data_IF_704956588006
#
_entry.id   IF_704956588006
#
_cell.length_a   1.000
_cell.length_b   1.000
_cell.length_c   1.000
_cell.angle_alpha   90.00
_cell.angle_beta   90.00
_cell.angle_gamma   90.00
#
_symmetry.space_group_name_H-M   'P 1'
#
loop_
_entity.id
_entity.type
_entity.pdbx_description
1 polymer ?
#
# COMPACT_ATOMS: atom_id res chain seq x y z
N UNK A 1 -2.32 7.02 12.18
CA UNK A 1 -0.97 7.29 11.82
C UNK A 1 -0.05 7.55 9.91
N UNK A 2 0.99 8.47 10.03
CA UNK A 2 1.55 8.10 8.90
C UNK A 2 3.04 8.28 8.07
N UNK A 3 3.37 8.00 7.79
CA UNK A 3 4.81 7.97 7.02
C UNK A 3 5.46 9.20 7.06
N UNK A 4 6.76 9.57 7.25
CA UNK A 4 7.25 10.78 7.55
C UNK A 4 8.70 10.44 7.01
N UNK A 5 9.16 10.61 5.84
CA UNK A 5 10.50 11.08 5.73
C UNK A 5 11.35 12.04 6.28
N UNK A 6 12.35 11.15 6.86
CA UNK A 6 13.46 12.57 7.39
C UNK A 6 14.79 12.50 5.95
N UNK A 7 15.45 13.33 5.41
CA UNK A 7 16.69 13.18 4.83
C UNK A 7 17.80 13.68 5.78
N UNK A 8 18.52 12.60 5.70
CA UNK A 8 20.25 12.69 6.65
C UNK A 8 21.12 12.40 5.64
N UNK A 9 21.75 13.62 5.27
CA UNK A 9 23.20 13.58 4.29
C UNK A 9 22.26 13.46 2.88
N UNK A 10 22.63 12.53 1.96
CA UNK A 10 22.58 12.38 0.68
C UNK A 10 21.33 10.61 0.94
N UNK A 11 20.94 10.60 1.89
CA UNK A 11 20.16 9.44 2.22
C UNK A 11 18.56 10.24 2.97
N UNK A 12 17.84 8.89 2.25
CA UNK A 12 16.16 9.51 3.25
C UNK A 12 15.62 7.87 4.31
N UNK A 13 15.00 8.04 5.13
CA UNK A 13 14.68 7.15 5.79
C UNK A 13 13.39 7.96 6.10
N UNK A 14 12.64 6.70 6.48
CA UNK A 14 10.80 6.67 6.23
C UNK A 14 10.52 6.34 8.14
N UNK A 15 9.78 6.84 8.91
CA UNK A 15 9.03 7.05 10.20
C UNK A 15 7.86 6.69 10.00
N UNK A 16 7.41 5.61 11.02
CA UNK A 16 5.85 5.97 10.91
C UNK A 16 5.65 6.66 12.07
N UNK A 17 4.67 8.05 12.37
CA UNK A 17 4.53 8.89 13.11
C UNK A 17 2.96 8.88 13.72
N UNK A 18 2.87 9.15 15.02
CA UNK A 18 1.42 9.71 15.11
C UNK A 18 1.19 10.94 15.69
N UNK A 19 -0.05 11.49 15.40
CA UNK A 19 -0.39 12.86 15.65
C UNK A 19 -0.63 12.46 17.60
N UNK A 20 0.11 13.35 18.49
CA UNK A 20 -0.90 13.40 19.50
C UNK A 20 -1.44 14.78 19.97
N UNK A 21 -2.61 15.18 20.20
CA UNK A 21 -2.78 16.59 20.30
C UNK A 21 -2.95 16.49 22.16
N UNK A 22 -2.83 17.77 22.40
CA UNK A 22 -2.68 17.62 24.36
C UNK A 22 -3.56 18.99 24.51
N UNK A 23 -4.31 19.02 25.43
CA UNK A 23 -5.45 19.94 26.03
C UNK A 23 -4.75 21.46 26.17
N UNK A 24 -3.58 21.22 26.95
CA UNK A 24 -2.82 22.38 27.26
C UNK A 24 -2.31 22.87 26.28
N UNK A 25 -1.25 22.67 25.32
CA UNK A 25 -1.05 22.79 24.12
C UNK A 25 -1.67 23.82 22.39
N UNK A 26 -1.46 24.59 22.23
CA UNK A 26 -2.26 24.59 21.03
C UNK A 26 -1.86 24.03 19.72
N UNK A 27 -0.94 23.71 19.59
CA UNK A 27 -0.44 22.47 18.46
C UNK A 27 -0.26 21.20 18.43
N UNK A 28 -0.41 20.44 17.26
CA UNK A 28 -0.43 18.90 18.33
C UNK A 28 0.89 18.14 17.76
N UNK A 29 1.25 17.66 18.89
CA UNK A 29 2.58 16.66 18.51
C UNK A 29 2.80 15.50 17.82
N UNK A 30 3.66 15.74 17.01
CA UNK A 30 4.29 14.16 16.23
C UNK A 30 5.07 13.68 17.00
N UNK A 31 4.77 12.34 17.00
CA UNK A 31 5.67 11.26 18.29
C UNK A 31 5.94 9.82 17.06
N UNK A 32 7.05 9.90 16.53
CA UNK A 32 7.76 8.91 16.30
C UNK A 32 7.67 7.09 16.69
N UNK A 33 6.57 6.63 16.06
CA UNK A 33 6.19 5.13 16.71
C UNK A 33 7.42 4.04 16.33
N UNK A 34 7.50 3.70 14.63
CA UNK A 34 8.62 3.16 14.66
C UNK A 34 9.45 3.57 13.68
N UNK A 35 10.61 3.44 12.90
CA UNK A 35 11.74 3.23 12.58
C UNK A 35 11.15 2.46 11.40
N UNK A 36 11.06 2.68 9.86
CA UNK A 36 10.38 1.89 8.97
C UNK A 36 11.79 1.38 7.92
N UNK A 37 12.62 2.10 7.91
CA UNK A 37 14.05 1.78 7.07
C UNK A 37 14.52 2.95 6.39
N UNK A 38 15.28 2.73 5.49
CA UNK A 38 16.12 3.37 4.14
C UNK A 38 15.04 3.24 3.12
N UNK A 39 15.30 4.49 2.52
CA UNK A 39 13.83 4.91 1.46
C UNK A 39 14.81 5.25 -0.16
N UNK A 40 14.12 3.98 -0.36
CA UNK A 40 14.86 4.14 -1.76
C UNK A 40 13.54 4.40 -2.83
N UNK A 41 13.78 5.21 -3.84
CA UNK A 41 13.53 5.64 -5.08
C UNK A 41 13.42 4.90 -6.01
N UNK A 42 13.14 3.88 -6.62
CA UNK A 42 13.07 3.01 -7.95
C UNK A 42 12.91 3.99 -8.94
N UNK A 43 14.03 3.36 -10.30
CA UNK A 43 13.61 4.13 -11.35
C UNK A 43 12.42 3.88 -11.80
N UNK A 44 12.06 4.75 -13.33
CA UNK A 44 10.88 4.92 -13.94
C UNK A 44 10.56 3.19 -14.60
N UNK A 45 8.53 2.75 -13.68
CA UNK A 45 8.08 1.83 -13.97
C UNK A 45 8.09 1.16 -15.38
N UNK A 46 8.10 -0.33 -15.71
CA UNK A 46 7.98 -0.32 -16.91
C UNK A 46 6.21 -0.49 -17.10
N UNK A 47 6.12 -0.30 -18.58
CA UNK A 47 4.66 -0.38 -18.93
C UNK A 47 4.45 -1.99 -18.79
N UNK A 48 4.08 -2.50 -17.93
CA UNK A 48 3.05 -3.95 -17.65
C UNK A 48 1.69 -3.47 -17.29
N UNK A 49 0.97 -3.90 -18.14
CA UNK A 49 -0.60 -4.26 -17.39
C UNK A 49 -0.34 -5.18 -16.69
N UNK A 50 -1.85 -5.16 -15.93
CA UNK A 50 -2.05 -6.01 -15.14
C UNK A 50 -2.63 -7.24 -15.37
N UNK A 51 -3.60 -6.89 -17.08
CA UNK A 51 -4.09 -8.36 -17.89
C UNK A 51 -2.70 -9.31 -18.40
N UNK A 52 -1.73 -8.20 -18.54
CA UNK A 52 -0.54 -9.61 -19.42
C UNK A 52 0.12 -10.08 -18.10
N UNK A 53 0.37 -9.46 -16.76
CA UNK A 53 0.96 -10.20 -15.87
C UNK A 53 0.21 -11.22 -15.58
N UNK A 54 -1.40 -11.43 -15.47
CA UNK A 54 -1.96 -12.35 -14.61
C UNK A 54 -2.19 -13.65 -16.19
N UNK A 55 -2.33 -13.15 -17.52
CA UNK A 55 -2.21 -14.01 -18.53
C UNK A 55 -3.80 -14.69 -18.40
N UNK A 56 -4.68 -14.29 -18.12
CA UNK A 56 -6.09 -14.80 -17.76
C UNK A 56 -6.63 -13.93 -17.54
N UNK A 57 -8.10 -14.50 -18.32
CA UNK A 57 -9.30 -12.84 -17.81
C UNK A 57 -9.91 -12.25 -16.89
N UNK A 58 -9.69 -11.43 -16.91
CA UNK A 58 -9.94 -10.40 -15.51
C UNK A 58 -10.93 -11.21 -14.80
N UNK A 59 -12.16 -11.09 -15.32
CA UNK A 59 -13.40 -11.01 -14.76
C UNK A 59 -13.23 -13.19 -13.84
N UNK A 60 -13.07 -13.75 -14.81
CA UNK A 60 -12.67 -15.35 -14.27
C UNK A 60 -11.89 -15.49 -13.39
N UNK A 61 -10.44 -14.63 -13.19
CA UNK A 61 -9.61 -14.55 -12.23
C UNK A 61 -10.35 -13.87 -10.96
N UNK A 62 -10.99 -12.83 -11.20
CA UNK A 62 -11.72 -12.80 -10.02
C UNK A 62 -12.46 -13.41 -8.90
N UNK A 63 -13.37 -13.99 -9.55
CA UNK A 63 -14.42 -15.35 -9.59
C UNK A 63 -13.44 -16.29 -8.58
N UNK A 64 -12.34 -17.01 -9.20
CA UNK A 64 -11.55 -17.93 -8.66
C UNK A 64 -10.47 -17.46 -7.44
N UNK A 65 -9.70 -16.30 -7.18
CA UNK A 65 -9.15 -16.06 -6.56
C UNK A 65 -9.36 -15.56 -5.27
N UNK A 66 -9.07 -16.05 -4.20
CA UNK A 66 -8.80 -15.12 -3.47
C UNK A 66 -7.81 -13.97 -3.00
N UNK A 67 -9.17 -12.60 -2.53
CA UNK A 67 -8.77 -11.62 -2.24
C UNK A 67 -6.99 -11.14 -1.58
N UNK A 68 -6.87 -12.27 -0.80
CA UNK A 68 -5.18 -12.03 -0.31
C UNK A 68 -4.54 -12.26 -1.60
N UNK A 69 -4.62 -13.05 -2.63
CA UNK A 69 -4.47 -13.73 -3.30
C UNK A 69 -3.76 -12.35 -4.54
N UNK A 70 -5.08 -11.64 -5.09
CA UNK A 70 -5.30 -10.49 -5.65
C UNK A 70 -3.71 -9.71 -5.20
N UNK A 71 -4.29 -9.47 -3.99
CA UNK A 71 -3.46 -8.27 -2.86
C UNK A 71 -1.51 -8.34 -3.66
N UNK A 72 -1.43 -10.01 -3.38
CA UNK A 72 -0.04 -10.29 -3.70
C UNK A 72 0.69 -9.93 -5.16
N UNK A 73 -0.78 -10.95 -6.01
CA UNK A 73 0.07 -10.52 -7.17
C UNK A 73 0.21 -9.04 -7.76
N UNK A 74 -0.34 -7.88 -7.47
CA UNK A 74 -0.14 -6.96 -7.07
C UNK A 74 0.94 -6.26 -7.06
N UNK A 75 1.20 -6.28 -5.79
CA UNK A 75 2.44 -6.17 -5.06
C UNK A 75 3.72 -7.10 -6.00
N UNK A 76 3.31 -8.17 -6.64
CA UNK A 76 4.76 -8.64 -7.37
C UNK A 76 4.79 -8.09 -9.19
N UNK A 77 3.25 -7.55 -9.33
CA UNK A 77 3.18 -7.02 -10.71
C UNK A 77 4.53 -5.77 -10.69
N UNK A 78 3.81 -4.99 -9.10
CA UNK A 78 5.03 -3.71 -9.10
C UNK A 78 6.50 -3.71 -9.09
N UNK A 79 6.32 -5.29 -8.07
CA UNK A 79 7.62 -5.57 -8.09
C UNK A 79 8.16 -5.55 -9.03
N UNK A 80 8.11 -6.66 -10.55
CA UNK A 80 8.22 -6.59 -11.52
C UNK A 80 8.67 -4.95 -12.52
N UNK A 81 7.45 -4.51 -12.50
CA UNK A 81 7.16 -3.27 -13.13
C UNK A 81 9.05 -1.97 -12.66
N UNK A 82 8.75 -1.85 -11.39
CA UNK A 82 10.28 -1.37 -11.09
C UNK A 82 11.72 -1.92 -10.74
N UNK A 83 11.50 -3.51 -11.03
CA UNK A 83 12.77 -4.70 -10.88
C UNK A 83 13.01 -4.35 -9.48
N UNK A 84 11.95 -4.45 -8.77
CA UNK A 84 12.52 -4.40 -7.21
C UNK A 84 12.83 -5.69 -6.67
N UNK A 85 13.88 -5.93 -6.02
CA UNK A 85 14.74 -7.14 -5.22
C UNK A 85 13.71 -6.71 -3.69
N UNK A 86 12.62 -6.77 -3.35
CA UNK A 86 12.09 -6.82 -1.99
C UNK A 86 12.26 -8.36 -1.20
N UNK A 87 13.44 -8.37 -0.57
CA UNK A 87 13.83 -9.13 0.54
C UNK A 87 12.73 -8.86 1.62
N UNK A 88 11.52 -9.56 1.73
CA UNK A 88 10.33 -9.61 2.76
C UNK A 88 10.81 -9.79 4.15
N UNK A 89 12.15 -10.75 4.08
CA UNK A 89 13.18 -10.81 5.61
C UNK A 89 13.83 -9.25 5.88
N UNK A 90 14.19 -8.81 4.89
CA UNK A 90 15.11 -7.51 4.99
C UNK A 90 14.46 -6.07 5.57
N UNK A 91 14.03 -6.24 6.59
CA UNK A 91 13.06 -5.55 6.96
C UNK A 91 13.55 -4.07 7.20
N UNK A 92 14.14 -3.34 6.68
CA UNK A 92 14.76 -2.06 6.87
C UNK A 92 14.75 -1.30 5.42
N UNK A 93 13.93 -1.96 4.47
CA UNK A 93 14.02 -1.23 2.95
C UNK A 93 13.01 -0.82 2.91
N UNK A 94 12.59 0.34 2.49
CA UNK A 94 11.05 1.24 2.43
C UNK A 94 11.35 1.93 0.73
N UNK A 95 10.35 1.59 -0.19
CA UNK A 95 10.28 1.62 -1.73
C UNK A 95 9.10 2.98 -1.65
N UNK A 96 9.51 4.05 -2.04
CA UNK A 96 8.94 5.15 -2.29
C UNK A 96 8.15 4.56 -4.00
N UNK A 97 6.89 4.79 -3.69
CA UNK A 97 6.11 4.54 -5.30
C UNK A 97 5.27 5.09 -5.41
N UNK A 98 5.13 6.09 -6.12
CA UNK A 98 3.52 6.97 -6.96
C UNK A 98 4.03 7.87 -5.41
N UNK A 99 2.66 7.48 -5.21
CA UNK A 99 2.06 8.46 -4.01
C UNK A 99 1.93 8.18 -2.40
N UNK A 100 3.03 6.84 -2.36
CA UNK A 100 2.73 5.76 -0.93
C UNK A 100 4.51 5.07 -1.14
N UNK A 101 4.06 4.22 0.04
CA UNK A 101 5.48 3.37 0.57
C UNK A 101 4.96 2.24 0.34
N UNK A 102 6.08 1.19 -0.77
CA UNK A 102 6.46 -0.30 -0.61
C UNK A 102 6.80 -0.41 0.79
N UNK A 103 6.17 -1.00 2.14
CA UNK A 103 7.29 -1.47 2.99
C UNK A 103 6.57 -2.21 3.84
N UNK A 104 7.33 -3.32 4.91
CA UNK A 104 6.12 -4.14 5.74
C UNK A 104 4.85 -4.12 6.40
N UNK A 105 5.26 -2.16 7.11
CA UNK A 105 3.82 -1.55 7.33
C UNK A 105 2.96 -1.38 6.62
N UNK A 106 2.99 -1.01 5.57
CA UNK A 106 1.40 -1.03 4.25
C UNK A 106 1.20 -2.04 3.63
N UNK A 107 2.22 -3.16 3.92
CA UNK A 107 2.00 -4.52 2.96
C UNK A 107 1.22 -5.34 3.78
N UNK A 108 1.73 -5.54 5.56
CA UNK A 108 0.56 -5.48 6.48
C UNK A 108 -0.51 -4.85 6.56
N UNK A 109 -0.43 -4.12 6.15
CA UNK A 109 -2.07 -3.13 6.37
C UNK A 109 -3.07 -3.65 5.06
N UNK A 110 -2.52 -4.06 4.05
CA UNK A 110 -3.21 -4.12 2.58
C UNK A 110 -3.50 -5.46 2.76
N UNK A 111 -2.54 -6.47 3.23
CA UNK A 111 -2.97 -7.57 3.76
C UNK A 111 -3.51 -8.48 4.68
N UNK A 112 -3.72 -7.44 5.55
CA UNK A 112 -4.28 -7.96 6.78
C UNK A 112 -6.00 -6.82 7.04
N UNK A 113 -6.06 -6.66 5.80
CA UNK A 113 -7.49 -5.51 5.50
C UNK A 113 -8.78 -6.18 6.10
N UNK A 114 -9.15 -5.56 7.23
CA UNK A 114 -10.39 -6.15 7.99
C UNK A 114 -11.36 -4.25 7.80
N UNK A 115 -12.52 -5.15 7.27
CA UNK A 115 -13.78 -4.43 6.51
C UNK A 115 -14.63 -4.44 7.18
N UNK A 116 -15.10 -3.38 8.49
CA UNK A 116 -15.82 -2.98 9.43
C UNK A 116 -17.36 -3.45 8.58
N UNK A 117 -18.03 -4.59 8.77
CA UNK A 117 -19.46 -4.81 8.69
C UNK A 117 -20.33 -3.82 8.44
N UNK A 118 -20.39 -2.74 9.62
CA UNK A 118 -21.17 -1.94 10.23
C UNK A 118 -20.66 -0.31 9.57
N UNK A 119 -19.76 -0.29 8.40
CA UNK A 119 -19.77 0.80 7.59
C UNK A 119 -20.18 0.87 6.39
N UNK A 120 -20.16 1.81 6.53
CA UNK A 120 -21.59 3.12 4.97
C UNK A 120 -20.49 2.52 3.65
N UNK A 121 -21.00 2.25 2.36
CA UNK A 121 -20.34 1.79 1.41
C UNK A 121 -19.19 2.81 1.34
N UNK A 122 -19.16 4.26 1.61
CA UNK A 122 -18.80 5.12 1.07
C UNK A 122 -17.45 5.01 2.07
N UNK A 123 -17.20 4.78 3.28
CA UNK A 123 -16.39 4.66 4.66
C UNK A 123 -15.45 3.45 4.05
N UNK A 124 -15.96 2.44 3.47
CA UNK A 124 -15.31 0.60 3.14
C UNK A 124 -14.58 1.22 2.15
N UNK A 125 -15.04 1.93 0.94
CA UNK A 125 -14.44 2.31 -0.47
C UNK A 125 -13.41 3.53 -0.09
N UNK A 126 -13.71 4.01 0.89
CA UNK A 126 -12.36 5.21 1.28
C UNK A 126 -11.08 4.67 2.27
N UNK A 127 -11.47 3.43 3.09
CA UNK A 127 -10.82 2.94 3.30
C UNK A 127 -9.54 1.79 2.85
N UNK A 128 -10.13 1.30 1.93
CA UNK A 128 -9.82 -0.13 0.31
C UNK A 128 -8.88 0.99 -0.16
N UNK A 129 -9.42 2.39 -0.72
CA UNK A 129 -8.58 3.36 -1.49
C UNK A 129 -7.65 3.76 -0.48
N UNK A 130 -7.32 4.48 0.64
CA UNK A 130 -6.43 5.08 1.36
C UNK A 130 -5.62 3.73 1.33
N UNK A 131 -5.69 2.92 1.74
CA UNK A 131 -4.79 1.05 2.20
C UNK A 131 -3.86 1.42 0.97
N UNK A 132 -4.72 1.12 -0.30
CA UNK A 132 -4.25 0.88 -1.38
C UNK A 132 -3.14 2.06 -2.05
N UNK A 133 -3.25 3.19 -1.86
CA UNK A 133 -2.46 4.71 -1.97
C UNK A 133 -1.13 4.58 -0.41
N UNK A 134 -1.29 4.01 0.29
CA UNK A 134 -0.36 4.53 1.41
C UNK A 134 0.53 3.18 0.92
N UNK A 135 -0.35 2.30 0.44
CA UNK A 135 1.08 1.24 -0.49
C UNK A 135 2.10 1.87 -2.07
N UNK A 136 1.26 2.53 -2.36
CA UNK A 136 1.81 2.97 -3.80
C UNK A 136 1.85 2.81 -4.85
N UNK A 137 0.64 1.82 -4.64
CA UNK A 137 0.94 0.70 -5.73
C UNK A 137 -0.42 1.27 -6.83
N UNK A 138 -0.28 1.62 -8.06
CA UNK A 138 -1.16 2.17 -9.06
C UNK A 138 -2.51 1.58 -9.37
N UNK A 139 -3.67 1.42 -8.94
CA UNK A 139 -4.53 0.69 -9.69
C UNK A 139 -5.38 1.44 -10.59
N UNK A 140 -5.61 0.94 -11.36
CA UNK A 140 -7.03 1.40 -12.51
C UNK A 140 -7.70 1.02 -12.11
N UNK A 141 -9.06 2.03 -12.23
CA UNK A 141 -10.32 2.35 -11.62
C UNK A 141 -11.30 1.19 -12.03
N UNK A 142 -10.86 0.84 -12.84
CA UNK A 142 -11.43 -0.54 -13.36
C UNK A 142 -11.33 -1.62 -12.05
N UNK A 143 -10.16 -2.04 -12.22
CA UNK A 143 -9.88 -3.35 -10.97
C UNK A 143 -10.23 -2.66 -9.44
N UNK A 144 -10.13 -1.26 -9.01
CA UNK A 144 -10.96 -0.44 -7.86
C UNK A 144 -11.94 -1.06 -7.71
N UNK A 145 -12.94 -1.09 -8.85
CA UNK A 145 -14.57 -1.69 -8.93
C UNK A 145 -14.44 -3.03 -8.53
N UNK A 146 -13.87 -3.59 -9.52
CA UNK A 146 -13.69 -5.17 -9.53
C UNK A 146 -13.01 -5.64 -7.81
N UNK A 147 -11.92 -5.17 -6.94
CA UNK A 147 -11.69 -5.09 -5.94
C UNK A 147 -12.70 -4.79 -4.89
N UNK A 148 -13.19 -3.96 -5.10
CA UNK A 148 -14.37 -3.91 -4.21
C UNK A 148 -15.74 -4.34 -4.27
N UNK A 149 -16.24 -4.73 -5.19
CA UNK A 149 -17.33 -5.80 -5.61
C UNK A 149 -16.78 -7.05 -4.96
N UNK A 150 -15.89 -7.63 -5.17
CA UNK A 150 -15.60 -8.77 -4.26
C UNK A 150 -15.50 -8.48 -2.71
N UNK A 151 -15.32 -7.75 -2.27
CA UNK A 151 -15.03 -7.32 -0.82
C UNK A 151 -16.46 -7.21 -0.31
N UNK A 152 -17.41 -6.71 -1.34
CA UNK A 152 -18.93 -6.71 -0.71
C UNK A 152 -20.02 -7.48 -1.04
N UNK A 153 -19.62 -8.13 -2.13
CA UNK A 153 -19.96 -9.80 -2.29
C UNK A 153 -18.64 -10.72 -2.18
N UNK A 154 -18.41 -11.42 -1.11
CA UNK A 154 -17.64 -12.19 -0.62
C UNK A 154 -18.16 -13.73 -1.12
#
# INVERSE_FOLDING_TARGET
>A
MYIRIKQHKNHKYAYLVKTKRYKRKKYPKQIVVKYLGKVLTPKKPKPLAFKNYINKEINLYFKETKLRNIFLDLIKLEQKRHNLKLDLNNLQLVYELNEGFLCDYTLQQLLNLKIPLKASDKEKSLLLANTILSTGIKLPPYLFIKIFQKIHNP
#
